data_IF_718960631300
#
_entry.id   IF_718960631300
#
_cell.length_a   1.000
_cell.length_b   1.000
_cell.length_c   1.000
_cell.angle_alpha   90.00
_cell.angle_beta   90.00
_cell.angle_gamma   90.00
#
_symmetry.space_group_name_H-M   'P 1'
#
loop_
_entity.id
_entity.type
_entity.pdbx_description
1 polymer ?
#
# COMPACT_ATOMS: atom_id res chain seq x y z
N UNK A 1 -9.60 21.86 7.50
CA UNK A 1 -8.52 21.88 7.65
C UNK A 1 -7.55 20.24 7.87
N UNK A 2 -7.86 19.17 8.34
CA UNK A 2 -7.02 18.09 7.92
C UNK A 2 -6.77 17.80 6.35
N UNK A 3 -7.49 17.93 6.07
CA UNK A 3 -7.84 18.05 3.97
C UNK A 3 -6.58 18.44 3.18
N UNK A 4 -6.84 19.57 3.85
CA UNK A 4 -5.46 20.63 3.34
C UNK A 4 -4.53 20.48 3.63
N UNK A 5 -4.04 20.05 4.76
CA UNK A 5 -2.45 19.71 5.23
C UNK A 5 -2.07 18.13 4.72
N UNK A 6 -3.20 17.33 4.49
CA UNK A 6 -2.73 16.32 3.58
C UNK A 6 -2.62 16.44 2.28
N UNK A 7 -3.47 17.82 1.53
CA UNK A 7 -2.91 18.28 0.27
C UNK A 7 -1.89 18.28 0.10
N UNK A 8 -1.59 19.80 1.19
CA UNK A 8 -0.24 20.60 1.06
C UNK A 8 0.82 19.72 1.34
N UNK A 9 1.07 18.54 2.12
CA UNK A 9 2.00 17.47 1.85
C UNK A 9 2.29 16.88 0.98
N UNK A 10 0.84 16.56 0.08
CA UNK A 10 0.80 15.48 -0.90
C UNK A 10 2.15 16.29 -2.23
N UNK A 11 1.46 17.58 -2.38
CA UNK A 11 2.26 18.66 -3.32
C UNK A 11 3.61 18.60 -2.84
N UNK A 12 4.01 18.91 -1.86
CA UNK A 12 5.54 19.24 -1.68
C UNK A 12 6.19 17.87 -1.48
N UNK A 13 5.56 16.62 -1.21
CA UNK A 13 5.99 15.28 -1.62
C UNK A 13 6.57 15.47 -3.13
N UNK A 14 5.24 15.83 -4.02
CA UNK A 14 5.28 15.78 -5.90
C UNK A 14 6.48 16.61 -5.99
N UNK A 15 6.73 17.94 -5.67
CA UNK A 15 8.05 18.63 -6.02
C UNK A 15 9.01 18.16 -5.54
N UNK A 16 9.37 17.44 -4.10
CA UNK A 16 10.67 17.05 -4.02
C UNK A 16 11.23 15.82 -5.01
N UNK A 17 10.05 15.02 -4.78
CA UNK A 17 10.71 13.44 -5.79
C UNK A 17 10.13 13.40 -6.93
N UNK A 18 9.86 14.81 -7.92
CA UNK A 18 9.55 14.82 -9.41
C UNK A 18 8.54 14.12 -9.69
N UNK A 19 8.18 12.85 -9.09
CA UNK A 19 7.14 11.59 -9.38
C UNK A 19 5.61 12.06 -9.54
N UNK A 20 4.73 11.97 -10.22
CA UNK A 20 3.50 12.45 -10.55
C UNK A 20 2.38 11.48 -10.84
N UNK A 21 2.70 10.19 -10.53
CA UNK A 21 1.94 9.26 -10.18
C UNK A 21 2.01 8.88 -8.89
N UNK A 22 0.40 8.99 -8.12
CA UNK A 22 0.28 8.79 -6.75
C UNK A 22 -0.33 8.11 -6.40
N UNK A 23 -0.31 6.85 -5.43
CA UNK A 23 -0.93 5.57 -5.24
C UNK A 23 -1.44 6.82 -3.34
N UNK A 24 -2.82 6.41 -3.37
CA UNK A 24 -3.58 6.99 -1.94
C UNK A 24 -4.49 5.77 -1.02
N UNK A 25 -3.95 5.15 -0.10
CA UNK A 25 -4.30 3.85 0.22
C UNK A 25 -4.61 4.43 1.74
N UNK A 26 -5.22 3.27 2.71
CA UNK A 26 -5.35 3.36 3.64
C UNK A 26 -6.84 3.68 4.25
N UNK A 27 -7.10 3.81 5.97
CA UNK A 27 -8.62 4.05 5.53
C UNK A 27 -8.93 5.69 5.74
N UNK A 28 -8.14 6.75 6.22
CA UNK A 28 -8.48 7.92 5.57
C UNK A 28 -9.09 8.00 4.54
N UNK A 29 -8.15 7.56 2.82
CA UNK A 29 -8.07 7.47 1.80
C UNK A 29 -9.93 7.31 1.56
N UNK A 30 -10.78 6.68 2.21
CA UNK A 30 -11.84 6.57 1.76
C UNK A 30 -12.84 8.06 2.10
N UNK A 31 -12.40 9.11 2.66
CA UNK A 31 -12.90 10.11 2.94
C UNK A 31 -12.77 10.71 1.38
N UNK A 32 -14.46 11.02 1.13
CA UNK A 32 -14.47 11.53 -0.21
C UNK A 32 -13.89 12.88 -0.61
N UNK A 33 -14.26 14.02 0.11
CA UNK A 33 -13.36 15.48 0.12
C UNK A 33 -11.69 15.21 0.05
N UNK A 34 -11.41 14.35 0.46
CA UNK A 34 -10.19 13.80 0.47
C UNK A 34 -9.67 13.74 -0.65
N UNK A 35 -10.23 12.37 -1.28
CA UNK A 35 -10.51 12.58 -2.58
C UNK A 35 -10.36 13.32 -3.42
N UNK A 36 -11.20 14.07 -3.52
CA UNK A 36 -11.54 15.14 -4.36
C UNK A 36 -10.60 15.90 -4.61
N UNK A 37 -9.90 16.37 -3.45
CA UNK A 37 -8.79 17.33 -3.18
C UNK A 37 -7.44 17.09 -3.82
N UNK A 38 -7.49 16.13 -3.58
CA UNK A 38 -6.20 15.10 -3.98
C UNK A 38 -6.01 15.16 -5.52
N UNK A 39 -7.15 14.68 -6.03
CA UNK A 39 -7.27 14.33 -7.37
C UNK A 39 -6.76 15.87 -8.14
N UNK A 40 -7.71 16.07 -7.64
CA UNK A 40 -7.70 18.01 -8.55
C UNK A 40 -6.38 18.83 -8.22
N UNK A 41 -5.68 18.21 -7.08
CA UNK A 41 -4.02 19.19 -7.02
C UNK A 41 -3.02 18.21 -7.78
N UNK A 42 -3.46 16.86 -8.00
CA UNK A 42 -2.23 16.13 -8.98
C UNK A 42 -2.88 16.45 -10.55
N UNK A 43 -3.94 16.61 -10.85
CA UNK A 43 -4.47 16.83 -12.30
C UNK A 43 -3.76 18.08 -12.88
N UNK A 44 -4.14 18.95 -11.91
CA UNK A 44 -3.06 20.10 -12.03
C UNK A 44 -1.80 19.96 -12.39
N UNK A 45 -1.22 19.16 -12.20
CA UNK A 45 -0.13 19.10 -12.40
C UNK A 45 0.49 17.92 -13.70
N UNK A 46 -0.70 17.78 -14.02
CA UNK A 46 -0.76 16.50 -15.23
C UNK A 46 -0.19 15.29 -14.47
N UNK A 47 -0.36 14.73 -13.45
CA UNK A 47 -0.43 13.70 -12.61
C UNK A 47 -1.46 12.76 -12.88
N UNK A 48 -1.11 11.42 -12.29
CA UNK A 48 -2.19 10.32 -12.27
C UNK A 48 -2.00 10.47 -10.83
N UNK A 49 -3.08 9.95 -10.25
CA UNK A 49 -3.41 9.20 -8.47
C UNK A 49 -4.74 7.96 -8.86
N UNK A 50 -4.40 7.46 -8.15
CA UNK A 50 -5.10 5.83 -7.70
C UNK A 50 -5.32 5.90 -6.18
N UNK A 51 -6.49 5.39 -6.41
CA UNK A 51 -6.88 4.83 -4.98
C UNK A 51 -7.79 3.45 -5.17
N UNK A 52 -7.25 2.88 -4.02
CA UNK A 52 -8.28 1.29 -3.85
C UNK A 52 -9.80 1.54 -3.97
N UNK A 53 -10.72 0.76 -4.16
CA UNK A 53 -12.08 0.62 -3.95
C UNK A 53 -12.45 0.62 -2.55
N UNK A 54 -13.39 2.32 -2.37
CA UNK A 54 -14.10 2.15 -0.90
C UNK A 54 -14.34 1.16 0.06
N UNK A 55 -14.58 0.18 -0.47
CA UNK A 55 -14.28 -1.09 0.68
C UNK A 55 -13.35 -1.93 0.90
N UNK A 56 -12.05 -1.45 0.29
CA UNK A 56 -10.80 -2.17 0.68
C UNK A 56 -9.58 -0.69 1.20
N UNK A 57 -10.63 0.60 1.75
CA UNK A 57 -9.69 1.39 2.14
C UNK A 57 -9.27 0.94 3.66
N UNK A 58 -10.22 0.36 4.63
CA UNK A 58 -10.19 -0.37 5.85
C UNK A 58 -8.92 -1.93 5.90
N UNK A 59 -9.52 -2.03 6.86
CA UNK A 59 -8.59 -2.94 7.55
C UNK A 59 -9.56 -4.56 7.10
N UNK A 60 -9.03 -5.50 6.61
CA UNK A 60 -9.83 -6.32 5.41
C UNK A 60 -9.23 -7.66 5.46
N UNK A 61 -9.64 -8.65 5.14
CA UNK A 61 -9.12 -10.27 5.40
C UNK A 61 -8.75 -10.38 4.05
N UNK A 62 -9.02 -9.73 2.64
CA UNK A 62 -8.55 -9.33 1.70
C UNK A 62 -7.30 -8.82 1.62
N UNK A 63 -6.67 -7.98 2.18
CA UNK A 63 -5.81 -7.41 1.93
C UNK A 63 -4.13 -8.48 2.72
N UNK A 64 -4.59 -9.02 3.70
CA UNK A 64 -4.03 -9.85 4.78
C UNK A 64 -4.07 -11.35 4.16
N UNK A 65 -4.63 -11.86 3.03
CA UNK A 65 -4.79 -12.72 2.51
C UNK A 65 -3.51 -12.64 1.21
N UNK A 66 -3.78 -11.77 0.55
CA UNK A 66 -3.15 -11.02 -0.89
C UNK A 66 -1.58 -10.97 -0.31
N UNK A 67 -1.31 -10.26 0.71
CA UNK A 67 -0.13 -10.27 1.10
C UNK A 67 0.64 -11.46 1.55
N UNK A 68 0.01 -12.40 2.38
CA UNK A 68 0.16 -13.77 3.08
C UNK A 68 0.45 -14.90 1.61
N UNK A 69 -0.47 -14.95 0.21
CA UNK A 69 0.31 -15.29 -0.67
C UNK A 69 1.14 -15.14 -1.37
N UNK A 70 1.47 -13.43 -1.73
CA UNK A 70 2.41 -12.89 -2.33
C UNK A 70 3.63 -13.48 -1.66
N UNK A 71 3.65 -13.29 -0.19
CA UNK A 71 4.71 -13.91 0.60
C UNK A 71 4.85 -15.26 0.75
N UNK A 72 4.44 -16.30 0.58
CA UNK A 72 4.21 -17.35 0.40
C UNK A 72 4.82 -18.09 -1.34
N UNK A 73 4.28 -17.25 -1.70
CA UNK A 73 4.91 -17.18 -4.08
C UNK A 73 6.78 -16.89 -3.51
N UNK A 74 6.98 -16.42 -2.81
CA UNK A 74 8.56 -15.83 -2.61
C UNK A 74 8.91 -16.63 -2.05
N UNK A 75 8.49 -17.80 -1.24
CA UNK A 75 9.35 -18.63 0.06
C UNK A 75 9.66 -20.13 -0.94
N UNK A 76 10.87 -21.15 -0.63
CA UNK A 76 11.15 -21.93 -0.89
C UNK A 76 10.12 -22.77 -0.44
N UNK A 77 10.21 -24.50 -1.34
CA UNK A 77 9.15 -25.31 -0.31
C UNK A 77 9.71 -25.98 0.98
N UNK A 78 10.82 -25.67 1.23
CA UNK A 78 11.36 -26.22 2.33
C UNK A 78 10.80 -25.12 3.64
N UNK A 79 11.15 -23.73 3.36
CA UNK A 79 10.29 -22.75 4.02
C UNK A 79 9.03 -22.43 4.11
N UNK A 80 8.18 -22.97 3.10
CA UNK A 80 6.73 -23.10 3.35
C UNK A 80 6.30 -24.21 4.18
N UNK A 81 6.88 -25.22 3.93
CA UNK A 81 6.98 -26.89 5.03
C UNK A 81 7.03 -26.24 6.62
N UNK A 82 8.34 -25.97 6.65
CA UNK A 82 8.68 -25.35 8.18
C UNK A 82 7.25 -24.48 8.54
N UNK A 83 6.82 -23.62 7.87
CA UNK A 83 5.70 -22.72 8.28
C UNK A 83 4.55 -23.04 8.31
N UNK A 84 3.86 -24.37 7.56
CA UNK A 84 2.95 -25.24 8.13
C UNK A 84 3.21 -26.01 9.03
N UNK A 85 4.28 -26.45 9.69
CA UNK A 85 4.61 -27.52 10.57
C UNK A 85 4.87 -26.75 12.38
N UNK A 86 4.67 -24.91 11.99
CA UNK A 86 5.01 -24.50 13.12
C UNK A 86 3.80 -23.92 13.57
N UNK A 87 3.25 -25.02 14.79
CA UNK A 87 1.80 -24.79 15.37
C UNK A 87 1.96 -23.56 16.44
N UNK A 88 2.74 -22.78 16.65
CA UNK A 88 2.86 -21.84 17.27
C UNK A 88 3.53 -20.03 16.36
N UNK A 89 2.55 -19.02 16.83
CA UNK A 89 3.69 -17.95 16.06
C UNK A 89 3.43 -16.89 17.01
N UNK A 90 4.64 -15.74 17.35
CA UNK A 90 4.26 -14.80 17.96
C UNK A 90 3.58 -13.46 17.26
N UNK A 91 2.95 -12.63 17.99
CA UNK A 91 2.86 -11.40 17.42
C UNK A 91 3.78 -10.53 17.47
N UNK A 92 3.98 -9.71 16.00
CA UNK A 92 4.40 -8.39 15.87
C UNK A 92 3.83 -7.34 15.79
N UNK A 93 3.71 -6.42 16.49
CA UNK A 93 3.01 -4.82 16.54
C UNK A 93 3.54 -4.13 15.58
N UNK A 94 4.77 -4.13 16.35
CA UNK A 94 5.66 -3.45 15.05
C UNK A 94 6.49 -4.25 14.02
N UNK A 95 6.41 -4.17 12.65
CA UNK A 95 6.80 -5.21 11.69
C UNK A 95 7.80 -3.87 10.51
N UNK A 96 9.38 -3.76 10.81
CA UNK A 96 9.92 -2.96 10.48
C UNK A 96 9.75 -3.20 8.79
N UNK A 97 9.27 -2.41 7.34
CA UNK A 97 9.48 -3.47 5.68
C UNK A 97 10.61 -3.82 5.79
N UNK A 98 11.84 -3.57 6.00
CA UNK A 98 13.06 -3.39 6.09
C UNK A 98 13.38 -5.02 6.38
N UNK A 99 12.98 -5.55 7.23
CA UNK A 99 12.94 -6.72 7.54
C UNK A 99 12.14 -7.79 6.80
N UNK A 100 11.51 -7.31 5.62
CA UNK A 100 10.68 -8.25 5.05
C UNK A 100 11.44 -8.78 3.87
N UNK A 101 11.61 -10.02 3.40
CA UNK A 101 12.37 -10.51 2.25
C UNK A 101 12.04 -9.82 0.93
N UNK A 102 12.50 -9.19 -0.23
CA UNK A 102 12.13 -8.92 -0.84
C UNK A 102 11.23 -9.28 -1.58
N UNK A 103 9.91 -9.59 -2.13
CA UNK A 103 9.42 -10.55 -2.76
C UNK A 103 9.62 -10.21 -3.85
N UNK A 104 9.52 -11.27 -4.53
CA UNK A 104 9.79 -11.13 -6.18
C UNK A 104 8.19 -10.59 -6.82
N UNK A 105 8.79 -9.34 -7.28
CA UNK A 105 7.13 -8.97 -7.88
C UNK A 105 6.66 -9.96 -8.75
N UNK A 106 5.71 -10.61 -9.26
CA UNK A 106 5.08 -10.98 -9.90
C UNK A 106 4.93 -10.27 -11.41
N UNK A 107 5.35 -11.36 -12.28
CA UNK A 107 5.61 -10.66 -14.06
C UNK A 107 4.99 -9.77 -14.15
N UNK A 108 3.44 -9.95 -14.03
CA UNK A 108 2.36 -9.48 -14.25
C UNK A 108 2.03 -7.86 -13.61
N UNK A 109 2.96 -7.39 -12.58
CA UNK A 109 2.66 -6.22 -12.32
C UNK A 109 4.02 -5.08 -12.67
N UNK A 110 4.87 -5.69 -13.50
CA UNK A 110 5.86 -4.46 -14.32
C UNK A 110 4.65 -4.36 -15.60
N UNK A 111 4.57 -2.93 -15.55
CA UNK A 111 4.43 -2.10 -16.14
C UNK A 111 5.35 -1.19 -16.92
#
# INVERSE_FOLDING_TARGET
>A
AVVDVLAAKLVRAIKMTRLNNVVVAGGVSANKQLRARLTQEVERRRGKIFFPPMRLCTDNGAMIAAAGIARMESMTEAERKALIEKISFGVRPRWPLEMLPKAALPERLTV
#
